data_IF_639836905749
#
_entry.id   IF_639836905749
#
_cell.length_a   1.000
_cell.length_b   1.000
_cell.length_c   1.000
_cell.angle_alpha   90.00
_cell.angle_beta   90.00
_cell.angle_gamma   90.00
#
_symmetry.space_group_name_H-M   'P 1'
#
loop_
_entity.id
_entity.type
_entity.pdbx_description
1 polymer ?
#
# COMPACT_ATOMS: atom_id res chain seq x y z
N UNK A 1 -4.24 8.84 -40.86
CA UNK A 1 -4.39 9.01 -39.28
C UNK A 1 -3.28 9.14 -38.54
N UNK A 2 -2.88 9.80 -37.52
CA UNK A 2 -1.79 9.37 -36.63
C UNK A 2 -1.82 8.93 -35.66
N UNK A 3 -1.66 7.50 -35.31
CA UNK A 3 -1.64 6.69 -34.61
C UNK A 3 -0.44 6.27 -33.07
N UNK A 4 0.59 6.74 -33.48
CA UNK A 4 1.70 7.09 -32.97
C UNK A 4 2.50 7.74 -32.85
N UNK A 5 3.00 8.37 -31.56
CA UNK A 5 4.19 9.36 -31.60
C UNK A 5 5.40 8.66 -31.02
N UNK A 6 6.40 8.80 -31.40
CA UNK A 6 7.91 8.48 -30.60
C UNK A 6 8.86 9.79 -30.73
N UNK A 7 8.95 9.69 -29.62
CA UNK A 7 10.72 11.17 -29.46
C UNK A 7 11.53 10.42 -28.50
N UNK A 8 12.56 10.36 -29.01
CA UNK A 8 13.43 9.77 -28.23
C UNK A 8 14.89 10.43 -28.38
N UNK A 9 15.55 10.98 -27.33
CA UNK A 9 17.02 11.20 -27.02
C UNK A 9 17.36 12.68 -27.99
N UNK A 10 15.76 13.62 -27.72
CA UNK A 10 15.73 14.74 -28.45
C UNK A 10 16.45 15.82 -27.16
N UNK A 11 17.24 16.45 -27.01
CA UNK A 11 18.24 17.37 -25.64
C UNK A 11 17.16 18.49 -26.00
N UNK A 12 17.51 19.20 -26.81
CA UNK A 12 16.55 20.64 -27.49
C UNK A 12 15.27 20.46 -27.91
N UNK A 13 14.60 19.65 -27.76
CA UNK A 13 12.70 19.41 -27.67
C UNK A 13 12.44 20.49 -27.11
N UNK A 14 11.31 21.44 -26.69
CA UNK A 14 11.34 22.49 -25.80
C UNK A 14 9.67 22.39 -25.62
N UNK A 15 9.25 22.03 -26.97
CA UNK A 15 7.77 22.32 -26.75
C UNK A 15 7.07 21.17 -27.90
N UNK A 16 5.91 20.34 -27.73
CA UNK A 16 5.15 19.81 -28.74
C UNK A 16 3.78 20.37 -28.76
N UNK A 17 3.65 21.49 -29.68
CA UNK A 17 2.51 22.16 -29.95
C UNK A 17 1.12 21.58 -29.75
N UNK A 18 1.20 20.55 -30.04
CA UNK A 18 -0.34 19.73 -29.52
C UNK A 18 -0.22 19.05 -28.35
N UNK A 19 0.58 19.44 -27.60
CA UNK A 19 0.24 18.79 -26.00
C UNK A 19 0.02 19.95 -25.65
N UNK A 20 0.05 21.39 -26.07
CA UNK A 20 0.01 22.66 -24.84
C UNK A 20 -1.79 23.12 -25.70
N UNK A 21 -1.90 22.80 -26.97
CA UNK A 21 -3.45 23.10 -27.19
C UNK A 21 -3.79 21.96 -27.71
N UNK A 22 -4.73 21.61 -26.85
CA UNK A 22 -5.09 20.28 -27.32
C UNK A 22 -6.89 20.88 -27.72
N UNK A 23 -6.72 21.73 -28.59
CA UNK A 23 -8.59 22.47 -28.74
C UNK A 23 -8.93 22.52 -30.62
N UNK A 24 -7.76 21.19 -30.50
CA UNK A 24 -7.77 20.82 -32.58
C UNK A 24 -8.17 19.21 -32.80
N UNK A 25 -9.01 19.06 -33.00
CA UNK A 25 -9.69 17.30 -33.24
C UNK A 25 -8.48 16.84 -34.57
N UNK A 26 -7.59 16.90 -34.62
CA UNK A 26 -6.19 16.07 -35.21
C UNK A 26 -5.61 14.57 -34.32
N UNK A 27 -5.79 14.42 -33.44
CA UNK A 27 -5.43 13.32 -33.06
C UNK A 27 -6.27 12.20 -32.18
N UNK A 28 -7.18 12.05 -32.54
CA UNK A 28 -8.14 11.16 -32.06
C UNK A 28 -8.00 10.22 -32.46
N UNK A 29 -7.15 9.75 -33.29
CA UNK A 29 -6.76 8.31 -33.46
C UNK A 29 -5.36 7.67 -32.90
N UNK A 30 -5.01 8.89 -32.13
CA UNK A 30 -3.58 8.84 -31.24
C UNK A 30 -3.91 7.59 -30.04
N UNK A 31 -3.02 6.47 -30.36
CA UNK A 31 -3.39 5.42 -29.27
C UNK A 31 -1.84 5.36 -28.47
N UNK A 32 -1.12 5.70 -29.26
CA UNK A 32 0.70 5.80 -28.65
C UNK A 32 1.08 6.73 -28.22
N UNK A 33 2.37 7.34 -27.54
CA UNK A 33 2.69 8.66 -27.12
C UNK A 33 4.07 8.09 -26.42
N UNK A 34 4.91 7.84 -26.91
CA UNK A 34 6.16 7.80 -26.17
C UNK A 34 7.36 9.01 -26.64
N UNK A 35 7.91 9.55 -25.23
CA UNK A 35 8.58 10.84 -25.39
C UNK A 35 9.76 10.47 -24.34
N UNK A 36 11.24 10.36 -24.49
CA UNK A 36 12.20 10.07 -23.88
C UNK A 36 13.26 10.83 -23.99
N UNK A 37 14.19 11.18 -22.75
CA UNK A 37 15.35 11.94 -23.22
C UNK A 37 15.48 13.21 -23.91
N UNK A 38 14.13 14.03 -23.64
CA UNK A 38 13.63 15.22 -24.12
C UNK A 38 14.04 16.13 -22.80
N UNK A 39 14.83 16.24 -21.93
CA UNK A 39 14.96 17.60 -21.06
C UNK A 39 14.54 18.87 -20.60
N UNK A 40 14.56 19.30 -21.59
CA UNK A 40 14.15 20.65 -21.86
C UNK A 40 12.38 20.72 -22.02
N UNK A 41 12.13 19.63 -22.66
CA UNK A 41 10.30 19.29 -22.74
C UNK A 41 9.68 19.61 -21.29
N UNK A 42 8.66 20.59 -20.98
CA UNK A 42 8.11 20.40 -19.80
C UNK A 42 7.22 19.15 -19.81
N UNK A 43 6.76 18.51 -18.60
CA UNK A 43 5.84 17.60 -18.62
C UNK A 43 4.14 17.89 -19.13
N UNK A 44 4.11 17.20 -20.18
CA UNK A 44 3.13 17.44 -20.74
C UNK A 44 1.79 17.34 -19.93
N UNK A 45 0.59 18.02 -20.34
CA UNK A 45 -0.63 18.15 -19.55
C UNK A 45 -1.11 16.84 -20.38
N UNK A 46 -2.02 16.12 -19.77
CA UNK A 46 -2.46 14.88 -20.23
C UNK A 46 -3.27 15.31 -21.47
N UNK A 47 -3.01 14.35 -22.63
CA UNK A 47 -3.75 14.84 -23.99
C UNK A 47 -5.39 14.83 -23.51
N UNK A 48 -6.02 15.26 -24.80
CA UNK A 48 -7.42 14.93 -24.85
C UNK A 48 -7.81 14.11 -25.99
N UNK A 49 -7.55 13.01 -25.71
CA UNK A 49 -8.00 11.79 -26.76
C UNK A 49 -8.07 10.60 -25.79
N UNK A 50 -9.52 9.85 -25.91
CA UNK A 50 -10.12 8.99 -25.75
C UNK A 50 -9.63 7.74 -26.20
N UNK A 51 -8.72 7.85 -27.33
CA UNK A 51 -8.00 7.22 -27.88
C UNK A 51 -6.46 6.21 -27.17
N UNK A 52 -6.00 7.57 -26.56
CA UNK A 52 -4.83 6.59 -25.69
C UNK A 52 -4.40 5.97 -24.70
N UNK A 53 -4.34 4.69 -24.88
CA UNK A 53 -3.75 3.57 -24.38
C UNK A 53 -2.62 3.17 -23.80
N UNK A 54 -1.56 3.95 -24.25
CA UNK A 54 0.11 4.11 -24.36
C UNK A 54 0.69 5.08 -24.07
N UNK A 55 1.29 5.64 -23.11
CA UNK A 55 1.46 6.98 -23.00
C UNK A 55 2.91 6.87 -22.26
N UNK A 56 4.15 6.87 -22.50
CA UNK A 56 5.02 7.36 -21.68
C UNK A 56 5.69 8.57 -21.96
N UNK A 57 6.20 9.28 -21.00
CA UNK A 57 6.77 10.60 -20.98
C UNK A 57 7.95 10.42 -19.44
N UNK A 58 9.26 10.95 -20.17
CA UNK A 58 10.49 10.91 -19.02
C UNK A 58 10.95 11.82 -19.75
N UNK A 59 11.49 12.71 -19.22
CA UNK A 59 12.36 13.88 -19.44
C UNK A 59 13.36 13.69 -18.49
N UNK A 60 13.36 12.62 -18.01
CA UNK A 60 15.24 12.56 -16.66
C UNK A 60 14.79 13.57 -15.78
N UNK A 61 15.16 14.91 -16.06
CA UNK A 61 14.86 15.49 -14.67
C UNK A 61 13.79 16.46 -14.62
N UNK A 62 12.49 16.77 -15.27
CA UNK A 62 11.67 17.25 -14.86
C UNK A 62 10.69 16.12 -13.87
N UNK A 63 10.50 15.04 -14.88
CA UNK A 63 9.71 14.02 -14.04
C UNK A 63 9.35 12.78 -14.57
N UNK A 64 8.53 12.25 -14.71
CA UNK A 64 7.96 10.87 -15.96
C UNK A 64 6.70 11.02 -15.57
N UNK A 65 6.09 10.42 -16.54
CA UNK A 65 4.86 9.77 -16.57
C UNK A 65 4.44 8.59 -17.40
N UNK A 66 3.85 7.92 -17.00
CA UNK A 66 3.30 6.26 -17.87
C UNK A 66 2.36 6.01 -17.57
N UNK A 67 1.30 5.99 -18.64
CA UNK A 67 -0.14 5.32 -18.53
C UNK A 67 0.16 3.99 -19.95
N UNK A 68 -0.26 3.12 -18.76
CA UNK A 68 -0.47 1.34 -19.53
C UNK A 68 -0.98 0.71 -18.86
N UNK A 69 -1.78 -0.26 -19.96
CA UNK A 69 -3.37 -1.02 -19.00
C UNK A 69 -4.21 -0.27 -17.78
N UNK A 70 -4.48 0.47 -17.95
CA UNK A 70 -5.04 1.55 -17.18
C UNK A 70 -4.95 1.69 -15.38
N UNK A 71 -3.30 1.87 -15.72
CA UNK A 71 -2.23 2.56 -15.00
C UNK A 71 -1.48 3.44 -15.26
N UNK A 72 -2.18 4.31 -14.31
CA UNK A 72 -1.37 5.22 -13.96
C UNK A 72 -0.17 6.08 -13.48
N UNK A 73 1.05 6.12 -13.88
CA UNK A 73 2.85 6.25 -12.71
C UNK A 73 2.97 7.88 -12.79
N UNK A 74 2.90 8.28 -11.93
CA UNK A 74 3.32 9.72 -12.31
C UNK A 74 4.91 10.21 -10.80
N UNK A 75 6.33 10.85 -11.25
CA UNK A 75 7.02 10.90 -10.41
C UNK A 75 7.18 12.06 -10.83
N UNK A 76 7.58 13.14 -9.95
CA UNK A 76 7.65 14.68 -9.68
C UNK A 76 6.78 15.79 -10.54
N UNK A 77 5.91 14.55 -10.78
CA UNK A 77 4.30 15.40 -11.91
C UNK A 77 3.84 16.50 -10.77
N UNK A 78 3.78 17.71 -11.49
CA UNK A 78 3.08 18.88 -10.03
C UNK A 78 2.15 19.62 -11.38
N UNK A 79 1.87 18.64 -12.55
CA UNK A 79 0.81 19.72 -13.37
C UNK A 79 -0.87 19.74 -12.93
N UNK A 80 -1.36 20.32 -13.49
CA UNK A 80 -2.72 19.72 -13.88
C UNK A 80 -2.85 18.67 -14.38
N UNK A 81 -3.88 17.44 -14.77
CA UNK A 81 -4.31 16.39 -15.24
C UNK A 81 -5.30 16.64 -16.14
N UNK A 82 -5.10 16.34 -17.19
CA UNK A 82 -7.00 16.45 -18.15
C UNK A 82 -7.57 15.72 -17.65
N UNK A 83 -8.18 15.44 -16.96
CA UNK A 83 -8.85 13.58 -16.50
C UNK A 83 -10.12 13.34 -17.42
N UNK A 84 -11.11 14.55 -17.86
CA UNK A 84 -12.40 14.30 -18.53
C UNK A 84 -12.61 12.96 -19.50
N UNK A 85 -11.36 12.89 -20.09
CA UNK A 85 -11.15 11.64 -21.30
C UNK A 85 -10.74 10.43 -20.66
N UNK A 86 -10.61 10.49 -19.36
CA UNK A 86 -9.82 9.03 -18.44
C UNK A 86 -10.65 8.73 -17.49
N UNK A 87 -11.60 9.84 -16.85
CA UNK A 87 -12.38 9.34 -16.10
C UNK A 87 -13.17 7.57 -15.72
N UNK A 88 -13.24 6.88 -16.94
CA UNK A 88 -13.81 5.70 -16.79
C UNK A 88 -12.80 4.37 -17.17
N UNK A 89 -11.65 5.46 -17.62
CA UNK A 89 -10.35 4.60 -17.78
C UNK A 89 -9.25 3.94 -16.91
N UNK A 90 -9.09 4.73 -16.18
CA UNK A 90 -7.89 4.48 -14.94
C UNK A 90 -8.59 3.79 -13.89
N UNK A 91 -7.79 2.37 -13.78
CA UNK A 91 -8.04 1.71 -12.44
C UNK A 91 -7.33 2.00 -11.31
N UNK A 92 -5.60 2.32 -11.58
CA UNK A 92 -5.06 2.55 -10.69
C UNK A 92 -4.23 3.55 -11.16
N UNK A 93 -3.57 4.64 -9.79
CA UNK A 93 -2.99 5.90 -10.13
C UNK A 93 -1.83 5.70 -8.73
N UNK A 94 -0.61 5.49 -9.44
CA UNK A 94 0.38 5.43 -8.13
C UNK A 94 1.44 7.16 -8.14
N UNK A 95 1.59 7.88 -7.07
CA UNK A 95 2.59 9.07 -6.92
C UNK A 95 3.32 9.16 -6.59
N UNK A 96 4.78 9.34 -6.93
CA UNK A 96 6.28 9.17 -6.53
C UNK A 96 7.02 10.41 -6.32
N UNK A 97 8.01 10.45 -5.35
CA UNK A 97 8.58 11.22 -5.42
C UNK A 97 8.26 12.94 -5.74
N UNK A 98 7.11 13.84 -4.83
CA UNK A 98 7.59 15.25 -5.29
C UNK A 98 6.14 15.82 -5.94
N UNK A 99 5.28 14.21 -6.18
CA UNK A 99 4.23 14.53 -7.29
C UNK A 99 3.19 14.89 -6.30
N UNK A 100 2.53 16.26 -6.69
CA UNK A 100 0.99 16.43 -6.42
C UNK A 100 0.14 15.95 -6.63
N UNK A 101 -0.84 15.47 -5.34
CA UNK A 101 -2.04 14.22 -5.83
C UNK A 101 -3.30 15.64 -5.54
N UNK A 102 -4.14 15.48 -7.16
CA UNK A 102 -5.35 16.27 -7.72
C UNK A 102 -6.49 14.96 -6.86
N UNK A 103 -6.66 15.59 -5.36
CA UNK A 103 -7.74 15.01 -4.75
C UNK A 103 -9.15 15.07 -5.47
N UNK A 104 -9.53 16.27 -6.02
CA UNK A 104 -10.85 16.52 -6.45
C UNK A 104 -11.56 15.84 -7.85
N UNK A 105 -10.06 15.40 -8.36
CA UNK A 105 -10.66 14.77 -9.47
C UNK A 105 -10.32 13.44 -9.46
N UNK A 106 -9.53 12.77 -8.65
CA UNK A 106 -9.60 11.03 -8.14
C UNK A 106 -11.06 11.34 -7.83
N UNK A 107 -11.66 11.98 -7.29
CA UNK A 107 -13.04 11.74 -6.88
C UNK A 107 -14.44 11.49 -8.39
N UNK A 108 -13.85 12.17 -9.31
CA UNK A 108 -14.83 12.13 -10.75
C UNK A 108 -14.35 10.51 -11.22
N UNK A 109 -13.55 9.67 -11.17
CA UNK A 109 -12.97 8.74 -11.44
C UNK A 109 -13.71 7.85 -11.01
N UNK A 110 -14.60 6.71 -11.87
CA UNK A 110 -15.61 5.92 -11.60
C UNK A 110 -15.34 4.74 -11.69
N UNK A 111 -14.20 4.46 -12.29
CA UNK A 111 -13.67 3.11 -12.28
C UNK A 111 -12.30 2.48 -11.53
N UNK A 112 -12.07 4.12 -10.70
CA UNK A 112 -10.73 4.08 -9.92
C UNK A 112 -10.40 3.21 -8.56
N UNK A 113 -9.95 2.44 -8.70
CA UNK A 113 -9.71 1.14 -7.58
C UNK A 113 -8.41 1.30 -6.64
N UNK A 114 -7.50 1.39 -7.18
CA UNK A 114 -5.76 1.50 -6.42
C UNK A 114 -5.19 3.11 -6.46
N UNK A 115 -5.35 3.47 -5.02
CA UNK A 115 -4.05 4.61 -5.29
C UNK A 115 -2.49 4.06 -4.53
N UNK A 116 -2.09 4.57 -4.88
CA UNK A 116 -0.49 4.09 -4.43
C UNK A 116 0.48 5.77 -4.22
N UNK A 117 1.06 5.80 -3.23
CA UNK A 117 1.43 7.17 -2.63
C UNK A 117 3.25 6.76 -2.63
N UNK A 118 3.86 6.83 -2.79
CA UNK A 118 5.43 6.86 -2.69
C UNK A 118 6.25 7.98 -2.45
N UNK A 119 6.77 7.97 -1.51
CA UNK A 119 8.00 8.86 -0.96
C UNK A 119 7.18 10.21 -0.29
N UNK A 120 7.85 11.30 -0.08
CA UNK A 120 7.21 12.56 0.01
C UNK A 120 6.54 13.50 -0.79
N UNK A 121 5.02 12.71 -1.91
CA UNK A 121 4.29 12.86 -2.83
C UNK A 121 3.78 13.92 -2.55
N UNK A 122 3.38 13.88 -1.27
CA UNK A 122 2.27 15.26 -1.01
C UNK A 122 2.09 15.53 0.65
N UNK A 123 2.15 16.92 0.95
CA UNK A 123 2.16 17.43 2.33
C UNK A 123 0.38 17.63 2.99
N UNK A 124 0.11 16.23 2.64
CA UNK A 124 -1.84 16.54 2.71
C UNK A 124 -2.31 15.52 3.64
N UNK A 125 -3.66 15.74 4.33
CA UNK A 125 -4.08 14.41 4.99
C UNK A 125 -5.26 13.82 4.14
N UNK A 126 -5.44 12.76 5.04
CA UNK A 126 -6.08 11.87 4.39
C UNK A 126 -7.71 11.86 4.70
N UNK A 127 -8.30 13.61 5.21
CA UNK A 127 -9.50 13.85 4.80
C UNK A 127 -9.80 13.80 3.72
N UNK A 128 -8.77 14.02 2.43
CA UNK A 128 -9.13 14.35 0.80
C UNK A 128 -9.52 12.74 0.63
N UNK A 129 -8.89 12.09 1.30
CA UNK A 129 -9.42 10.00 0.40
C UNK A 129 -11.21 9.88 0.67
N UNK A 130 -11.34 10.91 1.47
CA UNK A 130 -13.10 10.65 2.00
C UNK A 130 -14.41 10.96 1.21
N UNK A 131 -13.86 10.91 -0.33
CA UNK A 131 -14.80 11.29 -0.92
C UNK A 131 -14.56 9.92 -1.97
N UNK A 132 -13.56 9.38 -1.70
CA UNK A 132 -13.09 8.18 -2.99
C UNK A 132 -13.51 7.01 -2.87
N UNK A 133 -15.36 6.89 -2.84
CA UNK A 133 -15.89 5.51 -2.80
C UNK A 133 -15.55 4.40 -3.09
N UNK A 134 -14.91 4.59 -4.53
CA UNK A 134 -14.60 3.37 -5.39
C UNK A 134 -13.04 2.74 -4.88
N UNK A 135 -12.40 3.03 -4.17
CA UNK A 135 -11.02 2.99 -4.03
C UNK A 135 -11.03 1.43 -2.82
N UNK A 136 -10.53 0.40 -3.43
CA UNK A 136 -10.57 -0.55 -2.87
C UNK A 136 -8.87 -0.74 -2.26
N UNK A 137 -7.81 -0.74 -2.71
CA UNK A 137 -6.16 -0.70 -2.56
C UNK A 137 -5.73 0.97 -2.67
N UNK A 138 -5.17 0.41 -0.97
CA UNK A 138 -4.54 1.86 -0.84
C UNK A 138 -3.43 1.71 -0.09
N UNK A 139 -2.17 2.47 -0.70
CA UNK A 139 -0.82 1.66 -0.64
C UNK A 139 -0.38 3.35 -0.45
N UNK A 140 0.26 3.83 0.88
CA UNK A 140 0.88 4.96 1.53
C UNK A 140 2.44 4.41 2.39
N UNK A 141 3.35 4.62 1.06
CA UNK A 141 5.15 4.20 1.43
C UNK A 141 5.87 5.61 1.57
N UNK A 142 7.00 5.31 2.38
CA UNK A 142 7.70 6.13 2.83
C UNK A 142 7.13 7.85 2.89
N UNK A 143 6.41 8.27 2.85
CA UNK A 143 5.81 9.58 3.73
C UNK A 143 6.09 9.84 4.69
N UNK A 144 7.19 10.96 5.02
CA UNK A 144 7.81 11.43 6.15
C UNK A 144 6.51 12.51 6.77
N UNK A 145 5.92 13.61 5.55
CA UNK A 145 5.08 14.56 5.81
C UNK A 145 3.78 14.18 5.82
N UNK A 146 3.38 13.25 5.68
CA UNK A 146 1.85 12.50 5.84
C UNK A 146 1.41 12.77 6.86
N UNK A 147 0.16 13.58 7.18
CA UNK A 147 -0.89 14.16 7.62
C UNK A 147 -1.73 13.55 8.00
N UNK A 148 -1.69 12.20 9.11
CA UNK A 148 -2.91 10.89 9.30
C UNK A 148 -4.39 11.58 9.77
N UNK A 149 -4.30 12.75 10.19
CA UNK A 149 -5.77 13.61 10.72
C UNK A 149 -6.81 13.21 9.62
N UNK A 150 -7.96 13.14 10.23
CA UNK A 150 -9.10 12.65 9.39
C UNK A 150 -9.39 11.65 8.44
N UNK A 151 -8.79 10.31 8.34
CA UNK A 151 -8.78 9.36 8.40
C UNK A 151 -10.56 8.82 9.19
N UNK A 152 -11.33 8.11 8.45
CA UNK A 152 -12.49 8.18 8.92
C UNK A 152 -13.05 6.53 8.92
N UNK A 153 -14.09 5.54 9.33
CA UNK A 153 -14.58 4.52 9.39
C UNK A 153 -14.95 4.22 7.96
N UNK A 154 -15.95 5.44 7.80
CA UNK A 154 -16.96 5.02 6.26
C UNK A 154 -15.91 5.02 5.56
N UNK A 155 -15.08 5.61 5.51
CA UNK A 155 -13.82 5.79 4.03
C UNK A 155 -13.19 4.25 4.11
N UNK A 156 -12.51 3.78 5.44
CA UNK A 156 -12.42 2.40 4.95
C UNK A 156 -13.59 1.22 4.62
N UNK A 157 -14.32 1.76 4.48
CA UNK A 157 -15.48 0.92 4.62
C UNK A 157 -15.68 -0.25 2.94
N UNK A 158 -15.03 0.12 1.70
CA UNK A 158 -14.58 -0.54 0.64
C UNK A 158 -13.30 -0.75 0.33
N UNK A 159 -12.62 -0.25 1.73
CA UNK A 159 -10.95 -1.04 1.07
C UNK A 159 -10.80 -2.17 1.90
N UNK A 160 -10.33 -3.00 0.69
CA UNK A 160 -10.13 -4.31 0.95
C UNK A 160 -8.61 -4.64 1.29
N UNK A 161 -7.65 -4.09 0.69
CA UNK A 161 -6.00 -3.88 0.77
C UNK A 161 -5.37 -2.54 1.34
N UNK A 162 -5.46 -2.40 2.62
CA UNK A 162 -4.56 -0.97 2.57
C UNK A 162 -2.69 -1.64 3.03
N UNK A 163 -2.25 -0.74 2.82
CA UNK A 163 -0.56 -1.20 3.14
C UNK A 163 -0.46 0.85 3.76
N UNK A 164 0.69 0.59 4.84
CA UNK A 164 0.79 1.66 4.97
C UNK A 164 1.93 1.75 6.10
N UNK A 165 3.46 2.08 5.29
CA UNK A 165 4.26 1.48 5.88
C UNK A 165 5.97 2.54 5.40
N UNK A 166 6.95 2.52 6.20
CA UNK A 166 8.30 3.06 5.36
C UNK A 166 9.15 1.26 5.24
N UNK A 167 9.33 1.81 4.29
CA UNK A 167 10.83 1.02 4.23
C UNK A 167 12.01 1.20 3.94
N UNK A 168 12.30 2.68 4.13
CA UNK A 168 13.56 3.46 4.29
C UNK A 168 14.12 3.60 5.81
N UNK A 169 15.14 2.88 6.18
CA UNK A 169 15.65 2.50 7.17
C UNK A 169 15.71 3.93 8.20
N UNK A 170 15.79 5.20 7.64
CA UNK A 170 16.31 6.40 7.93
C UNK A 170 15.20 7.16 8.62
N UNK A 171 14.18 6.71 7.99
CA UNK A 171 12.76 6.85 8.31
C UNK A 171 12.55 7.22 10.07
N UNK A 172 12.57 7.97 10.33
CA UNK A 172 12.46 8.02 12.20
C UNK A 172 10.75 7.74 12.80
N UNK A 173 9.85 7.82 12.05
CA UNK A 173 8.47 7.91 12.39
C UNK A 173 7.87 6.75 11.54
N UNK A 174 7.12 6.08 12.40
CA UNK A 174 5.96 4.65 11.60
C UNK A 174 4.63 5.59 10.90
N UNK A 175 4.31 5.20 9.84
CA UNK A 175 3.41 5.99 9.62
C UNK A 175 2.05 5.06 10.26
N UNK A 176 2.32 4.15 10.08
CA UNK A 176 0.68 3.48 10.40
C UNK A 176 0.95 3.60 11.62
N UNK A 177 1.41 3.96 12.89
CA UNK A 177 1.31 4.36 13.94
C UNK A 177 0.65 5.10 14.19
N UNK A 178 0.50 6.21 13.55
CA UNK A 178 -0.20 7.33 13.40
C UNK A 178 -1.86 7.10 13.23
N UNK A 179 -1.91 6.38 12.15
CA UNK A 179 -3.18 5.92 11.64
C UNK A 179 -4.12 4.83 12.41
N UNK A 180 -3.34 4.09 12.92
CA UNK A 180 -3.70 2.91 13.65
C UNK A 180 -4.25 3.45 15.18
N UNK A 181 -3.46 4.21 15.66
CA UNK A 181 -3.49 5.39 16.98
C UNK A 181 -5.05 6.09 16.76
N UNK A 182 -4.98 6.72 15.53
CA UNK A 182 -6.40 7.54 15.26
C UNK A 182 -7.66 6.88 14.96
N UNK A 183 -7.02 5.27 14.59
CA UNK A 183 -8.46 5.02 14.44
C UNK A 183 -8.77 4.21 15.86
N UNK A 184 -7.91 3.61 16.49
CA UNK A 184 -8.11 3.64 18.01
C UNK A 184 -8.63 3.98 18.69
N UNK A 185 -8.65 5.39 18.73
CA UNK A 185 -9.08 6.26 19.60
C UNK A 185 -10.69 6.56 19.19
N UNK A 186 -11.05 6.59 17.16
CA UNK A 186 -12.21 7.08 16.97
C UNK A 186 -12.83 6.02 17.50
N UNK A 187 -12.44 4.19 17.39
CA UNK A 187 -13.74 3.15 17.42
C UNK A 187 -13.67 3.28 19.12
N UNK A 188 -12.53 3.64 20.08
CA UNK A 188 -12.82 3.66 21.54
C UNK A 188 -14.31 4.97 21.78
N UNK A 189 -13.77 5.69 21.07
CA UNK A 189 -14.85 7.19 21.23
C UNK A 189 -16.51 6.46 20.75
N UNK A 190 -16.44 5.66 19.92
CA UNK A 190 -17.88 5.28 19.00
C UNK A 190 -18.37 4.34 19.55
N UNK A 191 -17.70 3.60 20.96
CA UNK A 191 -18.54 2.56 21.72
C UNK A 191 -19.84 2.90 22.13
N UNK A 192 -20.51 4.15 22.12
CA UNK A 192 -21.06 4.50 22.23
C UNK A 192 -22.48 4.74 21.51
N UNK A 193 -22.34 4.29 20.56
CA UNK A 193 -23.11 4.01 19.49
C UNK A 193 -22.83 2.91 18.25
N UNK A 194 -21.38 2.58 18.16
CA UNK A 194 -21.86 1.06 17.30
C UNK A 194 -22.48 -0.25 17.79
N UNK A 195 -23.14 -1.02 17.00
CA UNK A 195 -24.34 -2.25 17.56
C UNK A 195 -22.77 -3.73 17.53
N UNK A 196 -23.05 -4.11 17.77
CA UNK A 196 -22.20 -5.60 17.94
C UNK A 196 -21.98 -6.17 16.35
N UNK A 197 -22.58 -5.71 15.83
CA UNK A 197 -22.32 -5.81 13.87
C UNK A 197 -21.15 -4.96 13.60
N UNK A 198 -20.82 -3.86 13.98
CA UNK A 198 -19.74 -2.81 13.77
C UNK A 198 -18.58 -3.60 12.98
N UNK A 199 -18.01 -4.97 13.28
CA UNK A 199 -17.34 -5.46 12.53
C UNK A 199 -17.14 -6.04 10.80
N UNK A 200 -18.60 -5.42 10.41
CA UNK A 200 -19.11 -5.38 9.10
C UNK A 200 -18.35 -4.00 8.62
N UNK A 201 -18.08 -3.06 9.45
CA UNK A 201 -17.82 -1.66 8.68
C UNK A 201 -16.41 -1.56 7.90
N UNK A 202 -15.41 -2.50 8.19
CA UNK A 202 -14.12 -2.48 7.59
C UNK A 202 -14.02 -3.84 6.45
N UNK A 203 -14.28 -4.23 5.22
CA UNK A 203 -14.00 -5.16 4.77
C UNK A 203 -12.62 -5.86 4.08
N UNK A 204 -11.79 -5.15 5.43
CA UNK A 204 -10.13 -5.22 4.78
C UNK A 204 -9.51 -6.73 5.34
N UNK A 205 -9.66 -7.30 3.85
CA UNK A 205 -8.67 -8.42 4.02
C UNK A 205 -7.05 -8.65 4.11
N UNK A 206 -6.50 -7.70 3.70
CA UNK A 206 -5.00 -7.42 3.59
C UNK A 206 -4.54 -6.20 4.03
N UNK A 207 -3.91 -6.40 6.06
CA UNK A 207 -3.14 -5.04 5.87
C UNK A 207 -1.78 -5.16 5.91
N UNK A 208 -0.75 -4.55 5.23
CA UNK A 208 0.72 -4.53 5.61
C UNK A 208 0.78 -2.71 6.63
N UNK A 209 1.76 -2.98 7.61
CA UNK A 209 1.88 -1.83 8.41
C UNK A 209 3.43 -1.97 9.18
N UNK A 210 4.17 -0.97 9.29
CA UNK A 210 5.13 -0.62 9.88
C UNK A 210 5.09 -0.93 11.35
N UNK A 211 4.25 -0.94 12.25
CA UNK A 211 3.94 -1.18 13.75
C UNK A 211 3.36 -2.38 14.19
N UNK A 212 3.79 -3.39 15.18
CA UNK A 212 3.55 -4.15 15.48
C UNK A 212 2.76 -3.60 16.70
N UNK A 213 3.30 -2.99 17.84
CA UNK A 213 2.59 -1.81 18.56
C UNK A 213 1.05 -1.03 18.40
N UNK A 214 1.42 -0.65 17.09
CA UNK A 214 -0.18 -0.35 16.74
C UNK A 214 -1.41 -0.90 16.21
N UNK A 215 -0.41 -1.96 15.64
CA UNK A 215 -1.72 -2.92 15.13
C UNK A 215 -2.10 -3.89 15.97
N UNK A 216 -1.63 -4.41 16.91
CA UNK A 216 -1.81 -5.40 17.80
C UNK A 216 -2.62 -4.75 19.19
N UNK A 217 -3.31 -3.78 19.73
CA UNK A 217 -4.47 -3.22 20.30
C UNK A 217 -5.59 -3.67 20.22
N UNK A 218 -5.96 -3.93 21.28
CA UNK A 218 -7.43 -5.09 21.37
C UNK A 218 -8.09 -4.03 20.27
N UNK A 219 -8.58 -2.23 20.19
CA UNK A 219 -9.80 -2.15 19.59
C UNK A 219 -9.82 -2.29 17.87
N UNK A 220 -8.31 -2.35 17.78
CA UNK A 220 -8.17 -2.50 15.89
C UNK A 220 -8.19 -3.89 16.14
N UNK A 221 -7.72 -4.83 16.13
CA UNK A 221 -7.95 -6.25 16.55
C UNK A 221 -9.25 -6.78 16.54
N UNK A 222 -10.06 -6.07 16.96
CA UNK A 222 -11.90 -6.59 17.21
C UNK A 222 -12.46 -5.97 16.45
N UNK A 223 -11.94 -4.79 15.63
CA UNK A 223 -12.62 -4.57 14.27
C UNK A 223 -12.34 -5.31 12.98
N UNK A 224 -10.72 -5.41 12.94
CA UNK A 224 -10.34 -6.64 11.76
C UNK A 224 -10.70 -8.35 12.20
N UNK A 225 -11.11 -8.80 13.05
CA UNK A 225 -11.03 -9.78 13.62
C UNK A 225 -11.89 -10.89 12.82
N UNK A 226 -13.09 -10.61 12.47
CA UNK A 226 -14.06 -11.18 11.27
C UNK A 226 -12.81 -11.07 9.34
N UNK A 227 -12.37 -10.49 9.34
CA UNK A 227 -12.60 -10.22 7.45
C UNK A 227 -11.07 -9.90 7.44
N UNK A 228 -10.01 -9.72 8.32
CA UNK A 228 -8.91 -9.65 7.91
C UNK A 228 -8.09 -11.36 7.80
N UNK A 229 -7.55 -11.44 6.49
CA UNK A 229 -7.01 -12.67 6.18
C UNK A 229 -5.56 -12.59 5.99
N UNK A 230 -4.58 -11.76 6.16
CA UNK A 230 -3.38 -11.20 5.88
C UNK A 230 -2.77 -10.06 6.04
N UNK A 231 -1.79 -10.49 7.33
CA UNK A 231 -1.16 -9.64 7.74
C UNK A 231 -0.07 -9.48 7.99
N UNK A 232 0.43 -8.23 7.11
CA UNK A 232 2.52 -7.88 6.90
C UNK A 232 2.41 -6.93 7.91
N UNK A 233 3.52 -7.38 8.22
CA UNK A 233 4.49 -6.38 9.24
C UNK A 233 5.96 -6.35 8.65
N UNK A 234 5.93 -5.24 8.20
CA UNK A 234 6.92 -4.47 7.27
C UNK A 234 8.04 -3.38 7.97
N UNK A 235 9.36 -3.91 8.19
CA UNK A 235 9.85 -2.59 8.79
C UNK A 235 9.95 -2.37 9.93
N UNK A 236 9.46 -2.83 10.95
CA UNK A 236 9.38 -2.88 12.54
C UNK A 236 10.73 -2.82 13.35
N UNK A 237 10.78 -1.41 13.66
CA UNK A 237 12.30 -1.73 14.38
C UNK A 237 12.47 -1.28 15.45
N UNK A 238 11.61 -1.34 16.08
CA UNK A 238 11.16 -1.22 17.88
C UNK A 238 10.34 -2.12 18.62
N UNK A 239 9.98 -3.09 18.00
CA UNK A 239 9.56 -4.37 18.79
C UNK A 239 10.45 -5.43 19.10
N UNK A 240 11.09 -5.81 20.18
CA UNK A 240 12.06 -6.98 20.54
C UNK A 240 11.01 -8.31 20.29
N UNK A 241 10.26 -8.43 21.59
CA UNK A 241 9.33 -8.94 21.69
C UNK A 241 7.50 -8.66 21.92
N UNK A 242 6.62 -9.41 21.67
CA UNK A 242 5.65 -9.22 21.94
C UNK A 242 5.18 -9.01 23.25
N UNK A 243 4.30 -8.08 24.09
CA UNK A 243 4.06 -7.16 24.95
C UNK A 243 2.83 -8.74 25.81
N UNK A 244 2.30 -9.14 26.65
CA UNK A 244 1.05 -9.83 26.71
C UNK A 244 -0.19 -9.27 26.15
N UNK A 245 0.03 -7.93 26.46
CA UNK A 245 -1.52 -7.53 25.80
C UNK A 245 -1.55 -7.56 24.12
N UNK A 246 -0.24 -6.98 23.51
CA UNK A 246 -0.27 -7.89 21.77
C UNK A 246 -0.52 -9.30 21.51
N UNK A 247 0.06 -9.90 22.55
CA UNK A 247 -0.07 -11.86 22.40
C UNK A 247 -1.78 -12.26 22.51
N UNK A 248 -2.39 -10.95 23.26
CA UNK A 248 -3.88 -11.53 23.53
C UNK A 248 -4.68 -10.85 22.63
N UNK A 249 -4.22 -9.45 21.94
CA UNK A 249 -4.81 -8.85 20.90
C UNK A 249 -4.79 -9.26 19.86
N UNK A 250 -3.72 -10.20 19.24
CA UNK A 250 -2.99 -11.02 18.12
C UNK A 250 -3.87 -12.31 17.72
N UNK A 251 -4.55 -12.73 19.28
CA UNK A 251 -5.81 -14.03 18.93
C UNK A 251 -7.04 -13.53 18.70
N UNK A 252 -7.14 -12.25 18.84
CA UNK A 252 -8.49 -11.77 18.59
C UNK A 252 -8.94 -11.95 16.84
N UNK A 253 -8.05 -12.07 15.95
CA UNK A 253 -7.53 -11.97 14.27
C UNK A 253 -7.98 -13.49 14.22
N UNK A 254 -9.39 -13.61 14.75
CA UNK A 254 -9.71 -15.31 14.13
C UNK A 254 -9.61 -16.07 12.65
N UNK A 255 -9.91 -15.31 11.98
CA UNK A 255 -9.98 -15.12 10.36
C UNK A 255 -8.48 -15.15 9.68
N UNK A 256 -7.85 -14.75 10.24
CA UNK A 256 -6.27 -14.43 9.93
C UNK A 256 -5.70 -15.78 9.19
N UNK A 257 -5.48 -16.01 7.92
CA UNK A 257 -4.70 -16.79 7.47
C UNK A 257 -3.08 -16.76 7.11
N UNK A 258 -2.66 -15.97 6.60
CA UNK A 258 -1.24 -15.69 6.48
C UNK A 258 -1.27 -13.93 7.73
N UNK A 259 0.51 -14.13 8.06
CA UNK A 259 1.67 -13.75 8.93
C UNK A 259 2.38 -13.51 8.84
N UNK A 260 3.13 -12.62 8.28
CA UNK A 260 4.05 -12.12 7.57
C UNK A 260 4.63 -11.38 8.15
N UNK A 261 6.49 -10.87 8.64
CA UNK A 261 7.15 -10.19 9.29
C UNK A 261 8.42 -10.48 8.41
N UNK A 262 8.84 -8.85 7.42
CA UNK A 262 9.34 -8.46 7.18
C UNK A 262 10.62 -7.54 6.98
N UNK A 263 11.94 -8.13 7.57
CA UNK A 263 12.40 -6.67 7.44
C UNK A 263 12.66 -6.54 9.08
N UNK A 264 11.72 -6.88 10.13
CA UNK A 264 11.65 -6.88 11.06
C UNK A 264 12.86 -7.06 12.08
N UNK A 265 14.12 -6.54 12.04
CA UNK A 265 15.66 -6.75 12.25
C UNK A 265 15.65 -6.49 13.85
N UNK A 266 14.39 -5.87 14.99
CA UNK A 266 14.49 -6.13 16.34
C UNK A 266 13.87 -7.41 16.56
N UNK A 267 13.01 -7.88 15.57
CA UNK A 267 12.58 -8.75 16.76
C UNK A 267 12.88 -10.17 16.78
N UNK A 268 13.01 -10.73 17.86
CA UNK A 268 13.49 -11.83 18.47
C UNK A 268 13.03 -13.09 18.58
N UNK A 269 11.59 -13.25 18.95
CA UNK A 269 11.05 -14.23 18.93
C UNK A 269 9.86 -14.10 17.82
N UNK A 270 9.19 -15.16 17.09
CA UNK A 270 7.81 -15.32 16.96
C UNK A 270 6.55 -15.12 17.56
N UNK A 271 5.32 -14.36 17.73
CA UNK A 271 3.85 -14.40 18.54
C UNK A 271 3.99 -15.90 19.48
N UNK A 272 4.33 -15.95 20.18
CA UNK A 272 3.80 -16.84 21.08
C UNK A 272 2.26 -17.64 21.58
N UNK A 273 1.53 -16.28 21.39
CA UNK A 273 -0.04 -16.74 21.05
C UNK A 273 -0.99 -17.30 19.48
N UNK A 274 0.79 -17.71 18.57
CA UNK A 274 -0.08 -18.21 17.16
C UNK A 274 -0.91 -19.48 17.42
N UNK A 275 -0.86 -20.55 18.26
CA UNK A 275 -1.65 -21.44 18.51
C UNK A 275 -2.98 -21.05 19.21
N UNK A 276 -3.59 -19.85 19.26
CA UNK A 276 -4.72 -19.31 19.45
C UNK A 276 -5.18 -19.12 18.36
N UNK A 277 -4.75 -19.14 16.91
CA UNK A 277 -5.34 -18.67 15.80
C UNK A 277 -5.45 -19.37 14.72
N UNK A 278 -6.88 -19.99 15.42
CA UNK A 278 -7.52 -21.30 14.80
C UNK A 278 -7.11 -21.33 12.36
N UNK A 279 -6.90 -20.19 11.92
CA UNK A 279 -7.58 -20.10 10.60
C UNK A 279 -5.91 -20.06 10.10
N UNK A 280 -4.72 -19.89 11.11
CA UNK A 280 -3.34 -19.77 10.15
C UNK A 280 -3.12 -20.84 9.42
N UNK A 281 -3.05 -20.63 8.39
CA UNK A 281 -1.92 -21.69 7.16
C UNK A 281 -1.03 -21.15 6.67
N UNK A 282 -0.43 -19.73 6.82
CA UNK A 282 0.97 -19.23 6.61
C UNK A 282 1.44 -18.29 7.26
N UNK A 283 2.79 -19.11 7.75
CA UNK A 283 3.63 -18.08 8.63
C UNK A 283 4.72 -17.81 7.72
N UNK A 284 5.33 -16.56 7.24
CA UNK A 284 6.27 -15.57 6.61
C UNK A 284 7.62 -14.79 7.51
N UNK A 285 8.37 -15.40 7.35
CA UNK A 285 9.73 -14.18 8.13
C UNK A 285 11.26 -13.99 6.98
N UNK A 286 10.45 -12.75 6.47
CA UNK A 286 11.87 -12.26 5.38
C UNK A 286 12.87 -11.43 5.65
N UNK A 287 13.96 -11.76 5.58
CA UNK A 287 15.35 -10.82 6.30
C UNK A 287 15.12 -9.90 7.99
N UNK A 288 14.73 -11.36 8.70
CA UNK A 288 14.25 -11.00 9.89
C UNK A 288 15.49 -11.78 11.04
N UNK A 289 16.76 -10.98 11.18
CA UNK A 289 17.61 -11.98 11.40
C UNK A 289 18.17 -11.78 12.49
N UNK A 290 17.35 -11.25 13.62
CA UNK A 290 17.11 -11.14 14.97
C UNK A 290 16.08 -12.40 15.31
N UNK A 291 15.63 -12.82 14.70
CA UNK A 291 14.28 -14.04 15.00
C UNK A 291 15.08 -15.32 14.97
N UNK A 292 15.18 -16.05 16.60
CA UNK A 292 16.34 -16.78 16.74
C UNK A 292 15.39 -18.10 17.53
N UNK A 293 13.70 -18.15 17.59
CA UNK A 293 13.22 -19.05 17.78
C UNK A 293 11.86 -19.47 17.32
N UNK A 294 11.17 -20.30 17.35
CA UNK A 294 9.74 -20.84 17.21
C UNK A 294 8.93 -20.63 17.89
N UNK A 295 7.99 -20.12 18.07
CA UNK A 295 6.84 -20.37 19.84
C UNK A 295 6.79 -21.67 20.27
N UNK A 296 7.30 -21.45 21.59
CA UNK A 296 7.50 -22.39 22.82
C UNK A 296 6.36 -23.61 22.59
N UNK A 297 4.94 -22.74 22.48
CA UNK A 297 4.03 -23.75 22.52
C UNK A 297 3.35 -24.59 21.11
N UNK A 298 4.89 -24.33 20.50
CA UNK A 298 4.50 -25.01 19.29
C UNK A 298 3.91 -24.26 17.96
N UNK A 299 4.11 -24.72 16.83
CA UNK A 299 3.04 -24.26 15.56
C UNK A 299 1.48 -24.45 15.20
N UNK A 300 0.95 -23.88 15.05
CA UNK A 300 -0.51 -24.20 15.15
C UNK A 300 -0.79 -24.65 14.04
N UNK A 301 -1.69 -26.31 14.53
CA UNK A 301 -1.99 -27.50 13.95
C UNK A 301 -2.86 -27.08 12.32
N UNK A 302 -3.28 -26.08 11.94
CA UNK A 302 -3.92 -25.13 11.29
C UNK A 302 -2.33 -24.60 9.67
N UNK A 303 -1.43 -24.60 10.22
CA UNK A 303 -0.45 -23.86 9.36
C UNK A 303 -0.01 -25.18 7.96
N UNK A 304 0.36 -24.80 7.50
CA UNK A 304 0.51 -25.66 5.44
C UNK A 304 2.00 -24.88 5.18
N UNK A 305 2.41 -23.94 5.46
CA UNK A 305 3.91 -22.88 5.01
C UNK A 305 4.05 -22.21 6.11
N UNK A 306 5.32 -22.32 6.28
CA UNK A 306 6.31 -21.75 7.16
C UNK A 306 7.46 -21.51 6.19
N UNK A 307 7.48 -19.97 5.83
CA UNK A 307 8.38 -19.81 5.00
C UNK A 307 9.59 -18.80 5.59
N UNK A 308 10.62 -19.32 5.29
CA UNK A 308 11.95 -18.14 6.52
C UNK A 308 13.29 -18.48 5.75
N UNK A 309 13.20 -16.69 4.87
CA UNK A 309 14.33 -16.59 4.10
C UNK A 309 15.44 -15.21 4.76
N UNK A 310 16.30 -15.16 4.89
CA UNK A 310 17.39 -14.46 5.43
C UNK A 310 17.42 -14.46 6.52
N UNK A 311 17.29 -15.05 7.55
CA UNK A 311 16.67 -15.19 9.02
C UNK A 311 17.72 -15.88 10.11
N UNK A 312 17.76 -15.59 11.08
CA UNK A 312 19.12 -16.06 11.77
C UNK A 312 19.48 -17.86 11.48
N UNK A 313 20.34 -18.66 11.67
CA UNK A 313 20.75 -19.64 11.38
C UNK A 313 20.09 -20.68 12.37
N UNK A 314 19.60 -19.92 13.75
CA UNK A 314 19.58 -21.29 14.74
C UNK A 314 17.88 -21.26 14.28
N UNK A 315 16.94 -20.38 13.71
CA UNK A 315 15.52 -20.41 13.78
C UNK A 315 15.46 -21.23 12.47
N UNK A 316 16.60 -21.01 11.13
CA UNK A 316 16.39 -22.10 9.91
C UNK A 316 16.81 -23.49 10.33
N UNK A 317 17.67 -24.10 11.56
CA UNK A 317 17.73 -25.16 11.99
C UNK A 317 16.42 -25.67 12.90
N UNK A 318 16.14 -24.45 13.51
CA UNK A 318 14.69 -25.43 14.20
C UNK A 318 13.19 -25.51 13.17
N UNK A 319 13.51 -24.77 11.99
CA UNK A 319 12.27 -24.81 10.91
C UNK A 319 12.34 -25.84 10.04
N UNK A 320 13.77 -26.68 10.04
CA UNK A 320 14.42 -27.63 9.27
C UNK A 320 13.96 -29.20 10.14
N UNK A 321 14.00 -28.88 11.30
CA UNK A 321 13.38 -29.83 12.33
C UNK A 321 12.28 -30.25 12.72
N UNK A 322 11.07 -29.08 12.07
CA UNK A 322 10.17 -29.52 12.69
C UNK A 322 9.32 -30.71 11.44
N UNK A 323 8.82 -31.52 12.25
CA UNK A 323 8.72 -32.59 11.63
C UNK A 323 6.73 -32.67 11.66
N UNK A 324 5.91 -31.75 10.93
CA UNK A 324 4.67 -31.99 11.12
C UNK A 324 3.88 -31.78 9.67
N UNK A 325 3.08 -33.18 9.47
CA UNK A 325 2.35 -33.93 8.25
C UNK A 325 1.91 -32.60 7.65
N UNK A 326 1.79 -32.73 6.45
CA UNK A 326 1.68 -31.28 5.53
C UNK A 326 2.02 -30.02 6.25
N UNK A 327 3.56 -29.87 6.54
CA UNK A 327 3.52 -28.65 6.90
C UNK A 327 4.99 -28.52 5.79
N UNK A 328 4.53 -27.47 4.87
CA UNK A 328 5.73 -27.41 3.64
C UNK A 328 6.39 -26.13 4.64
N UNK A 329 7.73 -25.92 4.64
CA UNK A 329 9.15 -25.79 5.30
C UNK A 329 9.86 -25.03 4.23
N UNK A 330 10.11 -23.78 4.01
CA UNK A 330 11.29 -23.10 2.47
C UNK A 330 12.05 -22.73 4.17
N UNK A 331 13.26 -22.62 3.88
CA UNK A 331 14.64 -22.36 4.86
C UNK A 331 15.69 -22.59 4.34
#
# INVERSE_FOLDING_TARGET
MLEKIVCKEFPNLYALPFLQDCSMGSYNHLWKLEITGCPKLPMPLMPHTSTLTDVTVDTRRTGRMVYVNHNLYLTRYNRALAWHNMADKVESITFKAGSTVPWIILQSLTSFKKLVIEGDSSKQSLASLSYLTSLTNLRIQDCKNFKVGGFNLLMASNLKDLAVHNIIEYYPRFVAADLLSELAVEITRSKKLLPPTAGALLQLVRLNVDSISAVLVAPVCRLLAATLKELVITCDREVENLTKDEEKALQLLTSLQELSFWRCHRLRSFPQGLHGLPSLRKLQAITCRRIRSLPKKGIPTSLRELSINDCSRKLHNQAKKLNQRNLSVSA
#
